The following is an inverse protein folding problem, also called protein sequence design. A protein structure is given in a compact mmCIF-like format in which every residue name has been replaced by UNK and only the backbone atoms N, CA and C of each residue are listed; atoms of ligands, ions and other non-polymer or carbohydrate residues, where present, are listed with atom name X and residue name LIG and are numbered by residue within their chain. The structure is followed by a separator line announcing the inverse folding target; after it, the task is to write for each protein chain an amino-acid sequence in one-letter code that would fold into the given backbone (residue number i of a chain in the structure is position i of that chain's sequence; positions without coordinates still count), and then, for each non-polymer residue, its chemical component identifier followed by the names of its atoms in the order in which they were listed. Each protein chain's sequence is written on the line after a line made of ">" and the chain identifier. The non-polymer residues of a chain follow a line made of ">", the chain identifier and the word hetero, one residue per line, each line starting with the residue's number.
data_IF_595869545607
#
_entry.id   IF_595869545607
#
_cell.length_a   1.000
_cell.length_b   1.000
_cell.length_c   1.000
_cell.angle_alpha   90.00
_cell.angle_beta   90.00
_cell.angle_gamma   90.00
#
_symmetry.space_group_name_H-M   'P 1'
#
loop_
_entity.id
_entity.type
_entity.pdbx_description
1 polymer ?
#
# COMPACT_ATOMS: atom_id res chain seq x y z
N UNK A 1 24.60 40.44 39.23
CA UNK A 1 23.66 39.70 38.12
C UNK A 1 23.97 39.05 37.34
N UNK A 2 22.92 37.80 37.05
CA UNK A 2 22.84 36.92 36.05
C UNK A 2 21.73 36.82 35.47
N UNK A 3 21.97 37.04 34.00
CA UNK A 3 20.38 37.07 33.49
C UNK A 3 19.80 35.63 33.44
N UNK A 4 18.68 35.09 34.20
CA UNK A 4 18.20 33.87 33.96
C UNK A 4 17.39 33.54 32.70
N UNK A 5 17.68 33.34 31.82
CA UNK A 5 17.35 32.69 30.47
C UNK A 5 16.04 31.48 30.73
N UNK A 6 15.11 31.75 30.70
CA UNK A 6 14.18 30.98 30.67
C UNK A 6 13.63 30.77 29.09
N UNK A 7 14.03 29.11 29.67
CA UNK A 7 13.90 27.99 28.41
C UNK A 7 12.51 28.06 28.22
N UNK A 8 11.64 27.93 27.35
CA UNK A 8 10.29 26.94 26.96
C UNK A 8 10.41 25.70 27.16
N UNK A 9 9.84 24.97 28.33
CA UNK A 9 10.01 23.57 28.25
C UNK A 9 8.31 23.08 27.49
N UNK A 10 8.46 22.38 26.42
CA UNK A 10 7.85 21.87 25.64
C UNK A 10 7.20 21.06 26.67
N UNK A 11 5.98 21.64 26.78
CA UNK A 11 5.24 20.48 27.19
C UNK A 11 4.56 19.17 26.51
N UNK A 12 4.64 17.78 26.93
CA UNK A 12 4.27 16.76 25.89
C UNK A 12 3.24 16.13 26.50
N UNK A 13 2.18 17.04 26.91
CA UNK A 13 0.62 16.82 27.79
C UNK A 13 -0.10 16.75 26.53
N UNK A 14 -0.15 16.54 25.22
CA UNK A 14 -1.18 17.14 23.98
C UNK A 14 -1.63 15.39 23.67
N UNK A 15 -0.78 14.34 23.85
CA UNK A 15 -0.78 13.24 22.74
C UNK A 15 -1.41 12.78 23.58
N UNK A 16 -1.67 12.63 25.16
CA UNK A 16 -2.33 11.27 26.02
C UNK A 16 -3.64 11.62 26.18
N UNK A 17 -4.69 12.91 25.70
CA UNK A 17 -5.92 12.93 25.69
C UNK A 17 -6.79 12.11 24.54
N UNK A 18 -6.19 11.80 23.64
CA UNK A 18 -6.71 11.18 22.90
C UNK A 18 -6.64 9.95 22.81
N UNK A 19 -5.38 9.53 23.50
CA UNK A 19 -5.07 7.75 23.56
C UNK A 19 -5.60 6.79 25.06
N UNK A 20 -5.98 7.57 25.90
CA UNK A 20 -6.42 6.42 26.73
C UNK A 20 -7.81 6.31 27.23
N UNK A 21 -8.47 5.20 27.61
CA UNK A 21 -9.86 4.97 28.61
C UNK A 21 -10.26 6.13 28.94
N UNK A 22 -11.36 6.49 29.05
CA UNK A 22 -11.80 7.83 29.78
C UNK A 22 -11.92 7.45 31.53
N UNK A 23 -11.58 6.97 32.12
CA UNK A 23 -11.10 6.45 33.68
C UNK A 23 -9.65 7.43 34.05
N UNK A 24 -8.63 6.63 33.15
CA UNK A 24 -7.65 7.35 33.44
C UNK A 24 -6.88 8.73 33.04
N UNK A 25 -7.82 9.23 31.70
CA UNK A 25 -7.54 10.39 31.46
C UNK A 25 -8.06 11.80 32.29
N UNK A 26 -9.46 11.10 33.12
CA UNK A 26 -9.37 11.96 34.48
C UNK A 26 -8.40 12.20 35.60
N UNK A 27 -7.58 11.47 35.85
CA UNK A 27 -6.88 11.63 37.12
C UNK A 27 -5.59 11.95 36.69
N UNK A 28 -4.96 12.10 35.27
CA UNK A 28 -3.89 12.77 35.03
C UNK A 28 -4.16 14.35 34.77
N UNK A 29 -5.42 14.45 33.79
CA UNK A 29 -5.94 16.14 33.52
C UNK A 29 -5.72 16.65 34.73
N UNK A 30 -5.84 16.70 35.76
CA UNK A 30 -5.91 17.22 36.93
C UNK A 30 -4.96 17.43 37.30
N UNK A 31 -3.46 17.21 37.01
CA UNK A 31 -2.16 17.57 37.40
C UNK A 31 -1.72 18.02 36.39
N UNK A 32 -2.22 18.54 35.39
CA UNK A 32 -1.53 19.16 33.64
C UNK A 32 -2.32 20.24 34.15
N UNK A 33 -1.87 22.11 34.23
CA UNK A 33 -3.05 22.63 33.83
C UNK A 33 -3.54 22.88 32.76
N UNK A 34 -5.08 22.82 32.19
CA UNK A 34 -5.58 23.15 30.81
C UNK A 34 -5.01 23.78 30.06
N UNK A 35 -4.55 23.16 28.88
CA UNK A 35 -4.46 24.52 28.15
C UNK A 35 -5.40 25.12 27.65
N UNK A 36 -5.50 26.56 27.75
CA UNK A 36 -6.11 27.56 27.03
C UNK A 36 -6.39 27.09 25.61
N UNK A 37 -7.79 27.15 25.04
CA UNK A 37 -8.44 27.14 24.05
C UNK A 37 -7.68 27.43 23.03
N UNK A 38 -7.10 28.46 23.21
CA UNK A 38 -6.34 29.60 22.07
C UNK A 38 -5.06 28.28 22.25
N UNK A 39 -4.44 28.07 22.93
CA UNK A 39 -3.14 27.09 22.81
C UNK A 39 -3.16 25.46 22.36
N UNK A 40 -4.73 25.08 22.84
CA UNK A 40 -5.25 24.23 22.08
C UNK A 40 -5.37 23.83 20.79
N UNK A 41 -6.01 24.97 20.17
CA UNK A 41 -5.81 25.37 18.63
C UNK A 41 -5.15 25.56 17.96
N UNK A 42 -3.67 26.46 18.85
CA UNK A 42 -2.48 26.98 18.08
C UNK A 42 -2.18 25.01 18.28
N UNK A 43 -1.54 24.45 19.11
CA UNK A 43 -1.78 22.95 18.74
C UNK A 43 -1.78 22.12 17.49
N UNK A 44 -3.26 21.93 17.56
CA UNK A 44 -3.99 21.39 16.72
C UNK A 44 -3.71 22.08 14.98
N UNK A 45 -3.61 23.10 14.53
CA UNK A 45 -2.67 23.93 13.87
C UNK A 45 -1.34 23.86 13.59
N UNK A 46 -0.72 23.59 14.55
CA UNK A 46 1.30 22.98 14.30
C UNK A 46 0.80 21.46 13.54
N UNK A 47 0.01 20.57 14.40
CA UNK A 47 0.12 19.27 14.06
C UNK A 47 -0.67 18.71 12.91
N UNK A 48 -1.61 19.70 12.31
CA UNK A 48 -2.29 19.08 11.25
C UNK A 48 -1.04 19.91 9.74
N UNK A 49 0.38 21.01 10.16
CA UNK A 49 0.67 21.18 9.12
C UNK A 49 1.93 20.43 9.48
N UNK A 50 2.15 19.59 10.23
CA UNK A 50 3.38 18.42 10.57
C UNK A 50 2.42 17.26 9.77
N UNK A 51 1.39 17.44 9.92
CA UNK A 51 0.81 15.94 9.41
C UNK A 51 0.90 16.20 7.33
N UNK A 52 0.55 17.40 7.30
CA UNK A 52 1.10 17.70 5.50
C UNK A 52 1.72 17.49 4.97
N UNK A 53 3.14 18.33 5.78
CA UNK A 53 4.32 18.03 5.68
C UNK A 53 4.85 16.04 5.89
N UNK A 54 4.13 15.68 6.19
CA UNK A 54 4.61 14.40 6.51
C UNK A 54 4.58 13.89 5.27
N UNK A 55 3.01 13.79 4.69
CA UNK A 55 2.57 13.29 3.30
C UNK A 55 3.50 13.88 2.01
N UNK A 56 3.54 15.14 2.17
CA UNK A 56 4.55 15.83 0.83
C UNK A 56 5.84 15.01 0.94
N UNK A 57 6.17 14.57 2.05
CA UNK A 57 7.79 13.98 2.21
C UNK A 57 7.33 12.88 1.70
N UNK A 58 6.30 12.33 2.17
CA UNK A 58 6.21 10.74 1.76
C UNK A 58 6.52 10.47 0.55
N UNK A 59 5.63 11.42 -0.30
CA UNK A 59 5.34 11.67 -1.95
C UNK A 59 6.70 11.83 -2.51
N UNK A 60 7.33 13.22 -1.90
CA UNK A 60 8.95 13.31 -2.64
C UNK A 60 9.57 12.45 -3.04
N UNK A 61 9.75 11.35 -1.44
CA UNK A 61 10.49 9.75 -1.81
C UNK A 61 10.04 8.90 -2.32
N UNK A 62 8.43 9.08 -2.71
CA UNK A 62 7.86 8.07 -4.04
C UNK A 62 8.64 8.43 -4.92
N UNK A 63 8.50 9.83 -5.71
CA UNK A 63 8.86 10.45 -6.66
C UNK A 63 10.40 9.94 -6.61
N UNK A 64 11.26 10.35 -5.89
CA UNK A 64 12.65 10.19 -6.08
C UNK A 64 13.17 8.83 -6.50
N UNK A 65 12.75 7.65 -5.48
CA UNK A 65 12.49 6.58 -5.93
C UNK A 65 12.50 5.95 -7.43
N UNK A 66 10.51 6.56 -7.61
CA UNK A 66 10.68 6.20 -9.23
C UNK A 66 11.35 6.83 -9.97
N UNK A 67 12.08 7.86 -10.32
CA UNK A 67 12.63 9.15 -11.47
C UNK A 67 13.98 8.57 -11.05
N UNK A 68 14.95 7.53 -10.28
CA UNK A 68 16.01 6.65 -10.10
C UNK A 68 15.93 5.26 -11.24
N UNK A 69 14.13 4.43 -10.84
CA UNK A 69 14.25 3.41 -12.04
C UNK A 69 14.49 3.88 -13.59
N UNK A 70 15.19 3.77 -14.25
CA UNK A 70 15.45 3.36 -15.97
C UNK A 70 15.22 1.64 -16.04
N UNK A 71 14.66 1.91 -17.56
CA UNK A 71 14.16 2.79 -18.26
C UNK A 71 12.52 3.23 -17.83
N UNK A 72 12.09 4.71 -17.43
CA UNK A 72 11.11 4.97 -17.02
C UNK A 72 9.79 4.73 -18.36
N UNK A 73 8.83 3.95 -17.69
CA UNK A 73 7.80 3.69 -18.33
C UNK A 73 6.88 4.33 -18.54
N UNK A 74 5.72 4.80 -19.32
CA UNK A 74 4.51 5.22 -19.44
C UNK A 74 3.74 4.87 -18.10
N UNK A 75 3.53 4.15 -17.02
CA UNK A 75 3.22 3.81 -15.96
C UNK A 75 3.85 4.87 -14.95
N UNK A 76 5.21 4.43 -14.92
CA UNK A 76 5.69 5.34 -13.93
C UNK A 76 5.55 6.79 -13.99
N UNK A 77 5.76 7.18 -15.82
CA UNK A 77 5.27 8.34 -15.97
C UNK A 77 3.96 9.69 -15.45
N UNK A 78 2.95 8.31 -15.62
CA UNK A 78 1.60 8.77 -15.06
C UNK A 78 1.38 8.93 -13.32
N UNK A 79 2.17 8.22 -13.00
CA UNK A 79 2.10 7.47 -11.35
C UNK A 79 3.06 9.26 -10.91
N UNK A 80 4.71 9.71 -11.46
CA UNK A 80 4.50 10.76 -11.29
C UNK A 80 3.92 11.48 -11.31
N UNK A 81 3.02 11.99 -12.20
CA UNK A 81 2.57 13.43 -12.68
C UNK A 81 1.54 13.43 -11.29
N UNK A 82 0.80 11.89 -10.81
CA UNK A 82 -0.39 12.39 -9.74
C UNK A 82 -0.19 12.20 -8.66
N UNK A 83 1.29 11.86 -8.77
CA UNK A 83 1.82 12.13 -7.20
C UNK A 83 2.36 13.32 -6.90
N UNK A 84 2.88 14.23 -8.53
CA UNK A 84 3.32 16.06 -8.22
C UNK A 84 1.77 16.61 -7.93
N UNK A 85 0.69 16.34 -8.32
CA UNK A 85 -0.70 16.83 -8.49
C UNK A 85 -1.10 16.77 -6.67
N UNK A 86 -1.17 15.48 -6.10
CA UNK A 86 -0.88 15.22 -4.68
C UNK A 86 -0.24 16.03 -3.58
N UNK A 87 1.49 16.24 -4.14
CA UNK A 87 2.08 16.97 -3.31
C UNK A 87 1.79 18.18 -3.76
N UNK A 88 1.56 19.17 -4.80
CA UNK A 88 0.85 20.15 -5.17
C UNK A 88 -0.51 20.61 -4.17
N UNK A 89 -1.17 19.91 -3.88
CA UNK A 89 -2.45 19.87 -3.17
C UNK A 89 -2.26 19.50 -1.70
N UNK A 90 -1.28 18.85 -1.20
CA UNK A 90 -0.75 18.99 0.16
C UNK A 90 -0.11 20.36 0.74
N UNK A 91 1.03 20.53 -0.17
CA UNK A 91 1.36 21.75 -0.15
C UNK A 91 0.29 23.07 -0.30
N UNK A 92 -0.46 23.43 -0.66
CA UNK A 92 -1.63 24.40 -0.82
C UNK A 92 -2.08 24.03 0.24
N UNK A 93 -2.53 23.22 1.13
CA UNK A 93 -2.96 23.17 2.17
C UNK A 93 -1.86 23.76 3.73
N UNK A 94 -0.59 23.11 3.33
CA UNK A 94 0.44 23.73 4.30
C UNK A 94 0.38 25.47 4.01
N UNK A 95 0.29 26.23 3.02
CA UNK A 95 0.47 27.35 2.97
C UNK A 95 -1.20 28.48 3.82
N UNK A 96 -2.00 27.59 3.20
CA UNK A 96 -3.69 27.67 4.21
C UNK A 96 -3.49 27.44 5.89
N UNK A 97 -2.99 26.53 5.51
CA UNK A 97 -2.74 26.37 7.60
C UNK A 97 -1.64 27.49 7.68
N UNK A 98 -0.67 27.87 7.27
CA UNK A 98 0.36 28.64 7.82
C UNK A 98 -0.55 29.92 7.63
N UNK A 99 -1.17 30.44 7.08
CA UNK A 99 -1.74 31.40 6.62
C UNK A 99 -2.15 31.86 8.31
N UNK A 100 -3.24 30.34 8.31
CA UNK A 100 -4.07 30.67 9.53
C UNK A 100 -2.91 30.78 10.97
N UNK A 101 -1.83 29.62 11.14
CA UNK A 101 -1.03 30.55 11.63
C UNK A 101 -0.88 31.90 12.13
N UNK A 102 -0.47 32.34 11.03
CA UNK A 102 0.31 33.85 10.83
C UNK A 102 -1.21 34.63 11.70
N UNK A 103 -2.39 34.62 11.40
CA UNK A 103 -3.54 35.37 11.69
C UNK A 103 -3.71 35.13 13.32
N UNK A 104 -3.09 33.88 13.45
CA UNK A 104 -3.22 33.66 15.29
C UNK A 104 -1.82 34.27 15.74
N UNK A 105 -0.93 34.86 15.27
CA UNK A 105 0.04 35.87 16.03
C UNK A 105 1.49 34.21 16.53
N UNK A 106 1.29 33.30 15.63
CA UNK A 106 2.39 32.57 15.54
C UNK A 106 3.96 33.14 15.78
N UNK A 107 4.77 32.84 16.46
CA UNK A 107 6.32 33.35 15.96
C UNK A 107 6.71 32.36 14.59
N UNK A 108 7.84 33.70 13.99
CA UNK A 108 8.56 32.47 12.59
C UNK A 108 9.25 31.93 13.36
N UNK A 109 9.60 30.10 13.59
CA UNK A 109 10.58 29.70 13.81
C UNK A 109 11.78 29.72 12.85
N UNK A 110 12.51 30.87 12.59
CA UNK A 110 13.72 30.38 11.65
C UNK A 110 15.12 29.69 11.74
N UNK A 111 15.23 29.74 13.28
CA UNK A 111 16.63 29.44 13.80
C UNK A 111 16.47 28.07 13.99
N UNK A 112 17.55 27.53 14.00
CA UNK A 112 18.08 25.79 14.37
C UNK A 112 17.27 25.50 15.13
N UNK A 113 17.14 25.51 16.25
CA UNK A 113 15.63 25.11 17.46
C UNK A 113 14.75 24.97 16.81
N UNK A 114 14.09 25.73 15.80
CA UNK A 114 12.26 25.98 15.15
C UNK A 114 12.74 24.55 13.95
N UNK A 115 13.52 24.52 13.50
CA UNK A 115 14.09 23.48 12.47
C UNK A 115 13.71 22.04 12.83
N UNK A 116 15.16 22.12 14.48
CA UNK A 116 14.70 20.83 14.87
C UNK A 116 13.34 20.31 15.35
N UNK A 117 12.53 21.43 15.53
CA UNK A 117 11.28 21.36 16.25
C UNK A 117 10.57 21.38 15.34
N UNK A 118 10.17 21.43 13.85
CA UNK A 118 9.77 20.86 12.82
C UNK A 118 9.98 19.80 12.25
N UNK A 119 11.27 19.54 12.33
CA UNK A 119 12.02 17.56 11.67
C UNK A 119 11.02 16.86 13.23
N UNK A 120 11.17 17.26 14.30
CA UNK A 120 10.59 16.44 15.59
C UNK A 120 9.13 16.64 14.62
N UNK A 121 8.63 17.83 15.04
CA UNK A 121 6.55 17.94 14.64
C UNK A 121 6.85 16.85 13.72
N UNK A 122 7.37 16.80 12.30
CA UNK A 122 7.54 15.83 11.67
C UNK A 122 7.47 14.40 11.49
N UNK A 123 8.45 13.99 12.42
CA UNK A 123 8.62 12.85 12.71
C UNK A 123 7.49 12.08 13.84
N UNK A 124 6.77 13.13 14.61
CA UNK A 124 5.59 12.24 15.58
C UNK A 124 4.18 12.37 14.63
N UNK A 125 4.43 13.30 13.64
CA UNK A 125 3.08 13.20 13.00
C UNK A 125 3.15 11.90 12.02
N UNK A 126 4.63 11.20 11.84
CA UNK A 126 4.43 9.75 10.87
C UNK A 126 4.55 8.71 11.93
N UNK A 127 4.85 8.59 13.04
CA UNK A 127 5.15 8.13 13.95
C UNK A 127 3.97 7.71 14.79
N UNK A 128 2.76 8.85 14.64
CA UNK A 128 1.07 8.91 14.76
C UNK A 128 0.82 7.95 13.85
N UNK A 129 0.57 7.90 12.85
CA UNK A 129 0.15 6.84 11.34
C UNK A 129 0.42 5.49 11.60
N UNK A 130 1.88 5.71 12.26
CA UNK A 130 2.64 4.29 12.61
C UNK A 130 1.88 3.26 13.91
N UNK A 131 1.54 4.44 15.03
CA UNK A 131 1.06 4.04 15.88
C UNK A 131 -0.73 3.62 15.81
N UNK A 132 -1.19 4.70 15.03
CA UNK A 132 -2.91 4.50 14.38
C UNK A 132 -2.86 3.17 14.02
N UNK A 133 -1.78 2.40 13.56
CA UNK A 133 -1.72 0.87 12.87
C UNK A 133 -2.11 0.09 14.14
N UNK A 134 -0.82 0.47 14.83
CA UNK A 134 -1.17 -0.68 16.64
C UNK A 134 -1.83 -0.22 16.91
N UNK A 135 -3.25 0.80 16.84
CA UNK A 135 -4.21 1.56 17.50
C UNK A 135 -5.27 0.22 16.92
N UNK A 136 -5.49 0.56 15.90
CA UNK A 136 -6.52 -0.44 14.65
C UNK A 136 -6.68 -2.16 15.24
N UNK A 137 -5.21 -2.41 15.29
CA UNK A 137 -4.97 -3.97 15.53
C UNK A 137 -4.99 -4.23 17.15
N UNK A 138 -5.04 -3.16 17.59
CA UNK A 138 -5.47 -3.70 19.42
C UNK A 138 -7.07 -3.40 19.56
N UNK A 139 -7.72 -2.59 18.61
CA UNK A 139 -8.91 -2.78 18.85
C UNK A 139 -9.65 -3.53 17.74
N UNK A 140 -9.19 -4.32 16.40
CA UNK A 140 -9.91 -5.37 16.29
C UNK A 140 -9.55 -7.05 16.87
N UNK A 141 -8.31 -6.76 17.63
CA UNK A 141 -8.05 -7.76 18.44
C UNK A 141 -9.13 -8.43 19.45
N UNK A 142 -9.37 -9.76 19.51
CA UNK A 142 -9.78 -10.34 20.67
C UNK A 142 -9.20 -10.11 21.91
N UNK A 143 -7.90 -10.18 22.10
CA UNK A 143 -7.21 -9.90 23.20
C UNK A 143 -6.04 -9.09 23.03
N UNK A 144 -6.00 -7.88 23.63
CA UNK A 144 -4.79 -7.19 22.87
C UNK A 144 -3.40 -6.98 23.70
N UNK A 145 -3.47 -7.92 25.24
CA UNK A 145 -2.83 -7.58 25.77
C UNK A 145 -1.69 -9.24 25.64
N UNK A 146 -2.36 -10.00 24.85
CA UNK A 146 -1.50 -11.09 24.10
C UNK A 146 -0.34 -11.21 22.84
N UNK A 147 -1.41 -9.87 22.14
CA UNK A 147 -0.76 -9.45 21.13
C UNK A 147 0.69 -8.69 21.38
N UNK A 148 0.24 -7.53 22.24
CA UNK A 148 1.46 -7.13 23.21
C UNK A 148 2.70 -7.67 23.63
N UNK A 149 2.14 -8.76 24.34
CA UNK A 149 3.26 -9.57 24.70
C UNK A 149 3.95 -10.54 23.97
N UNK A 150 3.41 -10.88 22.88
CA UNK A 150 4.19 -11.82 21.92
C UNK A 150 4.99 -10.85 20.87
N UNK A 151 4.46 -9.79 20.48
CA UNK A 151 5.17 -8.73 19.76
C UNK A 151 6.18 -7.91 20.63
N UNK A 152 6.27 -8.00 21.99
CA UNK A 152 7.53 -7.47 22.73
C UNK A 152 8.53 -8.58 23.20
N UNK A 153 8.23 -10.05 23.08
CA UNK A 153 9.01 -10.88 23.22
C UNK A 153 9.66 -11.67 21.71
N UNK A 154 8.60 -11.86 20.74
CA UNK A 154 9.55 -11.39 19.27
C UNK A 154 10.24 -10.10 19.50
N UNK A 155 10.43 -8.89 19.22
CA UNK A 155 11.21 -7.72 19.27
C UNK A 155 12.63 -8.09 20.29
N UNK A 156 12.63 -8.79 21.49
CA UNK A 156 13.42 -8.85 22.41
C UNK A 156 14.67 -10.27 21.89
N UNK A 157 13.61 -11.31 21.05
CA UNK A 157 14.23 -12.46 20.54
C UNK A 157 15.07 -11.54 19.12
N UNK A 158 14.49 -10.37 18.19
CA UNK A 158 15.01 -10.22 17.08
C UNK A 158 16.51 -9.30 17.44
N UNK A 159 16.30 -8.31 18.77
CA UNK A 159 17.01 -7.49 19.29
C UNK A 159 18.32 -8.51 20.33
N UNK A 160 18.21 -9.73 20.62
CA UNK A 160 19.09 -10.44 21.55
C UNK A 160 19.96 -10.95 20.28
N UNK A 161 19.32 -11.71 18.79
CA UNK A 161 19.64 -12.07 17.75
C UNK A 161 20.95 -11.19 16.94
N UNK A 162 22.30 -11.96 17.14
CA UNK A 162 23.58 -11.08 16.95
C UNK A 162 23.55 -11.29 15.89
N UNK A 163 22.93 -12.27 14.79
CA UNK A 163 22.96 -12.11 12.97
C UNK A 163 22.39 -11.10 12.46
N UNK A 164 20.72 -10.73 13.10
CA UNK A 164 19.62 -10.12 12.61
C UNK A 164 20.73 -8.17 13.18
N UNK A 165 20.60 -8.19 14.65
CA UNK A 165 21.87 -7.22 14.69
C UNK A 165 22.79 -6.95 13.79
N UNK A 166 23.70 -7.47 13.59
CA UNK A 166 24.52 -7.33 12.28
C UNK A 166 24.13 -6.89 11.17
N UNK A 167 22.94 -7.34 10.44
CA UNK A 167 22.35 -6.76 9.12
C UNK A 167 21.62 -5.87 9.49
N UNK A 168 20.90 -5.58 10.57
CA UNK A 168 19.91 -4.46 10.65
C UNK A 168 21.16 -3.18 10.73
N UNK A 169 22.69 -3.31 11.68
CA UNK A 169 23.59 -2.13 11.50
C UNK A 169 23.99 -1.69 10.48
N UNK A 170 23.99 -2.72 9.31
CA UNK A 170 24.66 -2.51 8.09
C UNK A 170 23.51 -2.25 7.16
N UNK A 171 22.21 -1.82 7.19
CA UNK A 171 21.36 -1.37 6.25
C UNK A 171 21.71 0.03 6.14
N UNK A 172 22.33 0.40 5.42
CA UNK A 172 22.54 1.76 4.56
C UNK A 172 21.48 2.76 4.91
N UNK A 173 20.22 2.31 5.09
CA UNK A 173 19.06 3.22 5.16
C UNK A 173 17.94 2.82 6.03
N UNK A 174 18.59 2.17 7.23
CA UNK A 174 17.93 1.74 8.40
C UNK A 174 16.79 3.11 9.01
N UNK A 175 17.73 4.10 8.78
CA UNK A 175 17.31 5.24 9.47
C UNK A 175 15.72 6.03 9.30
N UNK A 176 15.45 5.31 7.81
CA UNK A 176 14.32 5.58 7.23
C UNK A 176 12.91 4.56 7.94
N UNK A 177 13.30 3.21 8.18
CA UNK A 177 12.41 2.32 9.09
C UNK A 177 11.83 3.17 10.62
N UNK A 178 12.70 4.24 11.31
CA UNK A 178 13.02 4.66 12.18
C UNK A 178 11.04 5.09 12.81
N UNK A 179 10.80 6.06 11.51
CA UNK A 179 9.34 6.21 11.74
C UNK A 179 8.34 5.01 12.01
N UNK A 180 8.04 4.40 11.39
CA UNK A 180 7.69 2.93 11.31
C UNK A 180 7.91 2.45 12.38
N UNK A 181 8.89 2.31 13.44
CA UNK A 181 9.12 1.31 14.50
C UNK A 181 8.44 1.40 15.34
N UNK A 182 7.28 1.61 15.38
CA UNK A 182 6.20 1.45 16.23
C UNK A 182 4.83 0.45 15.62
N UNK A 183 5.22 0.74 14.33
CA UNK A 183 4.24 -0.37 13.00
C UNK A 183 4.78 -1.77 13.39
N UNK A 184 6.22 -1.68 12.93
CA UNK A 184 7.09 -2.62 13.04
C UNK A 184 7.08 -3.34 14.16
N UNK A 185 7.15 -2.70 15.45
CA UNK A 185 7.13 -3.34 16.51
C UNK A 185 5.69 -3.99 16.99
N UNK A 186 4.34 -3.40 16.14
CA UNK A 186 3.08 -4.30 16.53
C UNK A 186 2.84 -5.19 15.59
N UNK A 187 4.15 -5.66 14.84
CA UNK A 187 3.97 -7.31 14.21
C UNK A 187 5.13 -7.81 13.90
N UNK A 188 5.93 -7.44 15.20
CA UNK A 188 7.23 -8.19 15.14
C UNK A 188 7.02 -9.75 15.57
N UNK A 189 5.45 -10.09 16.37
CA UNK A 189 5.83 -11.49 16.00
C UNK A 189 5.65 -12.45 14.93
N UNK A 190 4.65 -11.92 13.80
CA UNK A 190 4.59 -11.77 12.72
C UNK A 190 5.56 -11.90 11.40
N UNK A 191 6.58 -10.69 11.36
CA UNK A 191 7.83 -10.58 11.06
C UNK A 191 9.17 -11.77 11.41
N UNK A 192 8.95 -11.78 12.90
CA UNK A 192 10.24 -13.11 13.12
C UNK A 192 10.64 -13.85 11.99
N UNK A 193 9.46 -14.62 11.86
CA UNK A 193 9.48 -15.72 10.66
C UNK A 193 10.11 -15.60 9.66
N UNK A 194 9.86 -14.18 9.23
CA UNK A 194 10.74 -14.13 7.78
C UNK A 194 11.79 -12.81 8.07
N UNK A 195 11.75 -12.04 9.34
CA UNK A 195 13.11 -11.24 9.21
C UNK A 195 13.90 -11.44 8.04
N UNK A 196 14.75 -12.31 8.52
CA UNK A 196 15.97 -12.57 8.07
C UNK A 196 15.77 -12.13 6.56
N UNK A 197 14.71 -12.76 5.98
CA UNK A 197 14.64 -12.56 4.35
C UNK A 197 14.43 -11.56 3.81
N UNK A 198 13.65 -10.78 4.96
CA UNK A 198 13.00 -9.16 4.55
C UNK A 198 13.74 -8.34 4.38
N UNK A 199 14.85 -8.44 5.58
CA UNK A 199 15.92 -7.86 5.53
C UNK A 199 17.20 -7.72 4.50
N UNK A 200 17.34 -8.72 4.08
CA UNK A 200 18.49 -9.11 2.82
C UNK A 200 17.24 -8.28 1.39
N UNK A 201 16.46 -8.69 0.84
CA UNK A 201 15.43 -8.74 0.27
C UNK A 201 15.47 -6.67 -0.02
N UNK A 202 15.21 -6.47 1.04
CA UNK A 202 14.48 -4.79 1.10
C UNK A 202 15.63 -4.15 1.05
N UNK A 203 16.79 -4.57 1.58
CA UNK A 203 18.04 -3.42 1.40
C UNK A 203 18.27 -2.44 0.38
N UNK A 204 18.03 -3.02 -1.14
CA UNK A 204 18.32 -2.56 -2.04
C UNK A 204 16.95 -2.03 -2.64
N UNK A 205 16.01 -2.51 -2.33
CA UNK A 205 14.31 -1.92 -2.57
C UNK A 205 13.63 -1.04 -1.78
N UNK A 206 13.92 -0.60 -0.76
CA UNK A 206 13.44 0.46 0.46
C UNK A 206 12.89 1.08 0.41
N UNK A 207 13.66 2.14 -0.81
CA UNK A 207 13.15 3.25 -1.06
C UNK A 207 12.00 3.30 -1.86
N UNK A 208 11.25 2.32 -2.26
CA UNK A 208 9.88 1.90 -3.14
C UNK A 208 8.81 1.66 -1.95
N UNK A 209 9.74 0.79 -0.96
CA UNK A 209 8.70 -0.03 -0.21
C UNK A 209 8.49 0.95 1.21
N UNK A 210 9.41 2.08 1.47
CA UNK A 210 8.91 2.94 2.70
C UNK A 210 7.44 3.30 2.87
N UNK A 211 7.58 4.25 1.51
CA UNK A 211 5.91 4.61 1.50
C UNK A 211 4.97 4.21 1.70
N UNK A 212 5.02 2.76 1.61
CA UNK A 212 3.76 1.79 1.70
C UNK A 212 4.03 1.26 3.08
N UNK A 213 4.80 1.07 3.92
CA UNK A 213 5.25 0.50 5.24
C UNK A 213 3.94 0.51 5.90
N UNK A 214 3.55 1.62 6.29
CA UNK A 214 2.42 1.75 7.02
C UNK A 214 1.21 0.67 6.55
N UNK A 215 0.81 0.21 5.26
CA UNK A 215 -0.27 -0.30 4.78
C UNK A 215 0.37 -2.02 4.59
N UNK A 216 1.38 -1.97 4.33
CA UNK A 216 1.86 -2.93 4.28
C UNK A 216 1.64 -4.17 5.77
N UNK A 217 2.08 -3.25 6.71
CA UNK A 217 2.16 -3.91 8.07
C UNK A 217 0.70 -3.79 8.76
N UNK A 218 -0.29 -2.93 8.48
CA UNK A 218 -1.72 -3.19 8.82
C UNK A 218 -2.37 -4.17 8.30
N UNK A 219 -2.26 -4.17 6.90
CA UNK A 219 -2.30 -6.04 5.86
C UNK A 219 -1.70 -7.14 6.19
N UNK A 220 -0.53 -6.76 6.99
CA UNK A 220 0.30 -8.16 7.16
C UNK A 220 -0.10 -9.41 7.55
N UNK A 221 -1.19 -9.09 8.15
CA UNK A 221 -2.13 -10.69 8.46
C UNK A 221 -2.81 -11.19 6.86
N UNK A 222 -2.93 -10.72 6.10
CA UNK A 222 -2.96 -11.28 4.84
C UNK A 222 -2.00 -11.49 3.95
N UNK A 223 -1.17 -10.54 3.90
CA UNK A 223 0.05 -10.91 3.22
C UNK A 223 1.32 -12.06 3.63
N UNK A 224 1.03 -12.16 4.85
CA UNK A 224 1.67 -13.14 5.37
C UNK A 224 1.82 -14.70 4.88
N UNK A 225 0.86 -15.20 4.14
CA UNK A 225 1.14 -16.37 3.21
C UNK A 225 2.04 -16.33 2.79
N UNK A 226 1.80 -15.57 1.85
CA UNK A 226 2.48 -14.87 0.21
C UNK A 226 3.90 -14.48 0.59
N UNK A 227 4.20 -13.88 1.80
CA UNK A 227 5.52 -13.24 1.72
C UNK A 227 6.51 -14.09 1.13
N UNK A 228 7.14 -15.22 1.52
CA UNK A 228 7.86 -15.91 0.49
C UNK A 228 7.87 -15.53 -0.86
N UNK A 229 6.93 -15.89 -1.28
CA UNK A 229 6.36 -15.34 -3.11
C UNK A 229 6.76 -13.72 -3.51
N UNK A 230 6.13 -13.00 -2.31
CA UNK A 230 6.72 -11.49 -2.74
C UNK A 230 8.25 -11.62 -2.57
N UNK A 231 9.15 -11.99 -1.16
CA UNK A 231 10.50 -11.97 -1.33
C UNK A 231 11.37 -12.00 -2.46
N UNK A 232 10.99 -13.76 -3.20
CA UNK A 232 11.38 -13.92 -4.74
C UNK A 232 11.02 -13.42 -5.55
N UNK A 233 9.97 -12.33 -5.60
CA UNK A 233 9.58 -11.33 -6.79
C UNK A 233 9.59 -10.09 -6.77
N UNK A 234 10.56 -9.44 -5.14
CA UNK A 234 10.59 -7.97 -4.97
C UNK A 234 11.54 -7.47 -6.02
N UNK A 235 12.16 -7.68 -6.96
CA UNK A 235 12.45 -6.81 -8.20
C UNK A 235 11.63 -6.44 -8.90
N UNK A 236 10.36 -7.55 -9.22
CA UNK A 236 9.14 -7.00 -10.17
C UNK A 236 8.75 -6.31 -9.42
N UNK A 237 8.01 -6.59 -7.86
CA UNK A 237 7.10 -6.05 -7.35
C UNK A 237 7.16 -4.61 -6.71
N UNK A 238 8.63 -4.46 -6.45
CA UNK A 238 8.39 -3.33 -5.50
C UNK A 238 7.96 -2.18 -6.15
N UNK A 239 8.93 -1.88 -7.61
CA UNK A 239 8.56 -0.24 -8.62
C UNK A 239 7.15 -0.23 -8.33
N UNK A 240 6.20 -1.31 -8.21
CA UNK A 240 4.99 -0.79 -8.61
C UNK A 240 4.06 -1.01 -6.83
N UNK A 241 4.93 -1.56 -5.97
CA UNK A 241 3.74 -1.81 -4.12
C UNK A 241 3.39 -0.59 -4.44
N UNK A 242 2.54 0.33 -4.54
CA UNK A 242 1.86 1.57 -4.35
C UNK A 242 0.24 1.12 -4.90
N UNK A 243 0.58 0.76 -6.26
CA UNK A 243 -0.81 0.32 -6.47
C UNK A 243 -0.99 -1.17 -6.37
N UNK A 244 -0.29 -1.98 -6.45
CA UNK A 244 -0.43 -3.37 -5.84
C UNK A 244 -1.18 -3.35 -4.71
N UNK A 245 -0.66 -2.73 -3.56
CA UNK A 245 -1.27 -2.22 -2.36
C UNK A 245 -2.98 -2.17 -2.22
N UNK A 246 -3.17 -0.77 -3.12
CA UNK A 246 -4.25 -0.16 -2.99
C UNK A 246 -5.55 -1.85 -3.40
N UNK A 247 -4.82 -2.74 -4.70
CA UNK A 247 -5.35 -4.13 -5.48
C UNK A 247 -5.46 -5.01 -4.77
N UNK A 248 -4.62 -5.05 -3.67
CA UNK A 248 -3.92 -6.82 -2.88
C UNK A 248 -4.81 -7.49 -2.79
N UNK A 249 -6.75 -7.14 -1.95
CA UNK A 249 -7.35 -7.89 -1.83
C UNK A 249 -7.90 -8.93 -2.73
N UNK A 250 -7.61 -8.02 -3.76
CA UNK A 250 -7.89 -8.71 -5.53
C UNK A 250 -7.14 -9.42 -5.99
N UNK A 251 -5.84 -9.20 -5.56
CA UNK A 251 -4.57 -10.06 -6.45
C UNK A 251 -4.53 -10.67 -5.80
N UNK A 252 -4.84 -11.42 -4.37
CA UNK A 252 -4.62 -11.65 -3.57
C UNK A 252 -5.51 -13.27 -3.85
N UNK A 253 -6.41 -13.02 -4.46
CA UNK A 253 -7.32 -13.91 -5.19
C UNK A 253 -6.68 -15.19 -6.32
N UNK A 254 -5.60 -14.66 -6.66
CA UNK A 254 -4.63 -15.52 -7.54
C UNK A 254 -3.59 -16.05 -7.05
N UNK A 255 -3.17 -15.45 -5.82
CA UNK A 255 -2.24 -16.03 -4.98
C UNK A 255 -2.59 -17.56 -4.16
N UNK A 256 -2.28 -18.33 -4.70
CA UNK A 256 -2.86 -19.68 -4.37
C UNK A 256 -1.46 -20.22 -4.02
N UNK A 257 -1.88 -21.41 -2.97
CA UNK A 257 -0.82 -21.56 -1.89
C UNK A 257 0.67 -21.90 -2.76
N UNK A 258 0.03 -22.21 -4.05
CA UNK A 258 1.61 -22.94 -5.14
C UNK A 258 2.33 -22.05 -6.02
N UNK A 259 1.73 -20.40 -5.97
CA UNK A 259 2.05 -19.65 -6.68
C UNK A 259 2.14 -20.03 -7.96
N UNK A 260 0.96 -20.80 -8.32
CA UNK A 260 1.07 -21.56 -9.93
C UNK A 260 0.30 -20.45 -11.18
N UNK A 261 -0.77 -19.55 -10.57
CA UNK A 261 -0.99 -18.60 -11.34
C UNK A 261 -0.22 -16.76 -11.27
N UNK A 262 0.40 -17.16 -10.44
CA UNK A 262 1.32 -16.00 -10.02
C UNK A 262 2.48 -15.80 -10.64
N UNK A 263 3.31 -16.86 -10.79
CA UNK A 263 4.66 -16.97 -11.30
C UNK A 263 4.75 -16.33 -12.74
N UNK A 264 3.48 -17.13 -13.69
CA UNK A 264 3.78 -17.05 -15.28
C UNK A 264 2.94 -15.61 -15.20
N UNK A 265 2.35 -14.52 -14.24
CA UNK A 265 2.23 -13.36 -14.24
C UNK A 265 2.36 -12.27 -14.31
N UNK A 266 3.99 -12.78 -13.48
CA UNK A 266 4.93 -11.96 -13.17
C UNK A 266 5.14 -10.84 -14.08
N UNK A 267 5.70 -11.76 -15.41
CA UNK A 267 6.00 -10.69 -16.14
C UNK A 267 5.41 -9.30 -17.29
N UNK A 268 3.95 -9.61 -16.84
CA UNK A 268 2.73 -8.53 -17.14
C UNK A 268 2.59 -7.90 -15.95
N UNK A 269 3.02 -8.16 -14.75
CA UNK A 269 2.67 -7.20 -13.84
C UNK A 269 3.09 -5.26 -14.27
N UNK A 270 4.10 -5.49 -14.94
CA UNK A 270 4.43 -4.03 -15.22
C UNK A 270 3.32 -3.20 -16.06
N UNK A 271 3.04 -3.94 -17.37
CA UNK A 271 1.59 -3.23 -17.80
C UNK A 271 0.48 -3.30 -17.17
N UNK A 272 -0.19 -4.50 -16.42
CA UNK A 272 -1.39 -4.52 -15.49
C UNK A 272 -1.56 -3.52 -14.35
N UNK A 273 -0.33 -2.85 -13.81
CA UNK A 273 -0.10 -2.14 -12.87
C UNK A 273 -0.97 -0.95 -13.15
N UNK A 274 -0.92 0.14 -14.13
CA UNK A 274 -1.76 0.74 -14.11
C UNK A 274 -3.16 0.75 -14.97
N UNK A 275 -3.67 -0.47 -15.09
CA UNK A 275 -5.22 -0.55 -15.51
C UNK A 275 -5.63 -1.94 -14.46
N UNK A 276 -4.79 -1.99 -13.32
CA UNK A 276 -5.54 -3.19 -12.35
C UNK A 276 -7.01 -2.54 -11.76
N UNK A 277 -7.00 -1.21 -11.71
CA UNK A 277 -8.24 -0.92 -10.93
C UNK A 277 -9.22 -1.33 -12.57
N UNK A 278 -9.27 -0.70 -12.82
CA UNK A 278 -10.68 -1.14 -14.38
C UNK A 278 -10.31 -2.70 -15.10
N UNK A 279 -9.00 -3.16 -14.94
CA UNK A 279 -9.04 -4.84 -14.89
C UNK A 279 -9.48 -5.41 -13.54
N UNK A 280 -9.74 -5.00 -12.51
CA UNK A 280 -9.69 -5.86 -11.35
C UNK A 280 -11.29 -6.79 -11.56
N UNK A 281 -12.10 -6.07 -11.86
CA UNK A 281 -13.16 -7.17 -12.09
C UNK A 281 -13.23 -8.25 -12.92
N UNK A 282 -12.46 -8.26 -13.84
CA UNK A 282 -12.60 -8.67 -15.25
C UNK A 282 -11.53 -9.96 -14.30
N UNK A 283 -10.73 -9.62 -13.74
CA UNK A 283 -9.13 -10.86 -13.16
C UNK A 283 -10.48 -11.55 -12.18
N UNK A 284 -11.03 -10.98 -11.54
CA UNK A 284 -11.94 -11.91 -10.25
C UNK A 284 -12.88 -13.15 -11.32
N UNK A 285 -13.95 -12.63 -12.50
CA UNK A 285 -14.12 -13.65 -13.52
C UNK A 285 -13.46 -14.63 -14.04
N UNK A 286 -12.15 -13.92 -14.42
CA UNK A 286 -11.19 -14.46 -15.19
C UNK A 286 -10.66 -15.73 -14.20
N UNK A 287 -10.58 -15.31 -12.61
CA UNK A 287 -10.57 -16.58 -12.04
C UNK A 287 -10.16 -18.18 -12.46
N UNK A 288 -11.31 -18.38 -12.77
CA UNK A 288 -11.28 -20.60 -13.21
C UNK A 288 -11.19 -20.08 -14.25
N UNK A 289 -11.06 -19.59 -15.48
CA UNK A 289 -10.40 -19.48 -16.91
C UNK A 289 -8.91 -19.31 -16.93
N UNK A 290 -8.39 -19.06 -15.91
CA UNK A 290 -6.52 -18.67 -16.16
C UNK A 290 -6.09 -19.89 -16.64
N UNK A 291 -6.04 -20.98 -16.54
CA UNK A 291 -5.00 -22.18 -17.04
C UNK A 291 -5.20 -22.37 -18.05
N UNK A 292 -6.45 -21.48 -19.18
CA UNK A 292 -5.94 -21.73 -20.40
C UNK A 292 -5.82 -20.29 -21.06
N UNK A 293 -6.16 -19.06 -20.21
CA UNK A 293 -5.38 -17.76 -20.58
C UNK A 293 -3.89 -17.36 -20.84
N UNK A 294 -3.71 -18.02 -19.56
CA UNK A 294 -2.06 -17.74 -19.19
C UNK A 294 -0.95 -18.28 -20.00
N UNK A 295 -1.35 -19.41 -20.92
CA UNK A 295 -0.33 -19.52 -22.48
C UNK A 295 -0.52 -18.74 -23.37
N UNK A 296 -1.47 -17.74 -23.51
CA UNK A 296 -2.08 -16.73 -24.64
C UNK A 296 -1.97 -15.65 -23.81
N UNK A 297 -1.63 -15.24 -23.05
CA UNK A 297 -1.42 -14.03 -22.21
C UNK A 297 -0.65 -12.96 -22.95
N UNK A 298 0.66 -13.31 -23.97
CA UNK A 298 1.17 -12.50 -24.45
C UNK A 298 0.36 -11.60 -25.19
N UNK A 299 -0.40 -12.19 -26.48
CA UNK A 299 -1.39 -11.98 -27.33
C UNK A 299 -2.73 -10.77 -26.61
N UNK A 300 -3.31 -11.35 -25.41
CA UNK A 300 -4.07 -10.90 -24.47
C UNK A 300 -3.91 -9.60 -23.63
N UNK A 301 -2.71 -9.78 -23.11
CA UNK A 301 -2.07 -8.24 -22.21
C UNK A 301 -2.56 -6.92 -22.93
N UNK A 302 -1.36 -6.85 -24.06
CA UNK A 302 -1.46 -5.70 -24.80
C UNK A 302 -2.99 -5.63 -25.47
N UNK A 303 -4.11 -6.05 -25.41
CA UNK A 303 -5.43 -5.71 -25.84
C UNK A 303 -6.13 -5.28 -24.68
N UNK A 304 -5.96 -5.84 -23.39
CA UNK A 304 -7.01 -6.25 -22.48
C UNK A 304 -7.91 -4.36 -21.91
N UNK A 305 -6.79 -4.03 -22.19
CA UNK A 305 -7.52 -2.20 -22.02
C UNK A 305 -8.72 -2.22 -22.60
N UNK A 306 -8.62 -2.74 -23.54
CA UNK A 306 -10.05 -2.37 -24.83
C UNK A 306 -11.05 -3.20 -23.81
N UNK A 307 -11.04 -3.84 -23.35
CA UNK A 307 -12.20 -4.88 -22.91
C UNK A 307 -12.86 -4.20 -21.56
N UNK A 308 -12.26 -2.90 -20.73
CA UNK A 308 -12.28 -2.80 -18.98
C UNK A 308 -14.00 -2.05 -19.24
N UNK A 309 -14.54 -1.85 -20.75
CA UNK A 309 -15.54 -1.93 -20.74
C UNK A 309 -17.10 -2.31 -20.59
N UNK A 310 -16.19 -3.68 -20.81
CA UNK A 310 -17.44 -4.67 -21.65
C UNK A 310 -16.82 -5.76 -20.50
N UNK A 311 -17.59 -5.69 -19.18
CA UNK A 311 -17.34 -6.92 -18.07
C UNK A 311 -17.74 -8.31 -18.63
N UNK A 312 -18.62 -8.10 -19.18
CA UNK A 312 -19.46 -9.11 -19.73
C UNK A 312 -18.80 -10.15 -20.26
N UNK A 313 -17.38 -10.13 -21.59
CA UNK A 313 -16.62 -10.20 -21.95
C UNK A 313 -15.97 -11.34 -20.74
N UNK A 314 -15.50 -10.80 -19.95
CA UNK A 314 -14.84 -11.62 -18.44
C UNK A 314 -16.10 -12.73 -17.80
N UNK A 315 -16.97 -12.33 -17.85
CA UNK A 315 -18.11 -12.92 -17.28
C UNK A 315 -18.38 -14.63 -18.32
N UNK A 316 -18.45 -14.27 -19.50
CA UNK A 316 -18.98 -15.40 -20.47
C UNK A 316 -16.97 -15.96 -21.29
N UNK A 317 -16.05 -16.08 -20.28
CA UNK A 317 -15.29 -15.98 -21.12
C UNK A 317 -14.75 -17.58 -21.46
N UNK A 318 -14.95 -18.14 -20.70
CA UNK A 318 -15.63 -20.17 -20.71
C UNK A 318 -15.95 -20.29 -21.98
N UNK A 319 -16.81 -19.50 -22.49
CA UNK A 319 -18.02 -19.63 -24.10
C UNK A 319 -17.15 -19.24 -25.02
N UNK A 320 -16.30 -17.90 -24.74
CA UNK A 320 -15.84 -17.57 -25.96
C UNK A 320 -14.37 -18.43 -25.96
N UNK A 321 -13.72 -18.81 -24.94
CA UNK A 321 -12.28 -19.77 -25.08
C UNK A 321 -12.79 -20.92 -25.78
N UNK A 322 -13.89 -21.29 -25.52
CA UNK A 322 -14.44 -22.54 -26.18
C UNK A 322 -14.96 -22.46 -27.52
N UNK A 323 -15.66 -21.39 -28.08
CA UNK A 323 -15.75 -20.88 -29.45
C UNK A 323 -15.09 -20.66 -30.18
N UNK A 324 -14.02 -19.24 -29.56
CA UNK A 324 -12.81 -18.65 -30.25
C UNK A 324 -10.92 -19.04 -29.75
N UNK A 325 -10.84 -20.41 -29.01
CA UNK A 325 -9.94 -20.44 -28.72
C UNK A 325 -9.09 -20.90 -29.42
N UNK A 326 -9.40 -20.90 -30.26
CA UNK A 326 -8.48 -21.48 -31.71
C UNK A 326 -7.99 -20.29 -32.26
N UNK A 327 -8.29 -18.82 -32.14
CA UNK A 327 -8.35 -17.75 -32.53
C UNK A 327 -6.73 -17.23 -31.78
N UNK A 328 -6.55 -17.73 -30.71
CA UNK A 328 -5.54 -17.60 -29.61
C UNK A 328 -3.99 -18.46 -29.98
N UNK A 329 -4.51 -19.65 -31.05
CA UNK A 329 -3.77 -20.79 -30.95
C UNK A 329 -3.33 -20.25 -32.57
N UNK A 330 -3.80 -19.18 -33.44
CA UNK A 330 -3.04 -18.71 -34.53
C UNK A 330 -1.66 -18.07 -34.20
N UNK A 331 -0.69 -17.79 -35.25
CA UNK A 331 0.39 -17.30 -34.77
C UNK A 331 -0.08 -15.79 -34.31
N UNK A 332 0.91 -15.30 -33.55
CA UNK A 332 0.25 -14.15 -32.33
C UNK A 332 0.82 -13.19 -32.97
N UNK A 333 1.05 -12.94 -34.48
CA UNK A 333 1.20 -11.55 -34.99
C UNK A 333 -0.76 -11.64 -35.27
N UNK A 334 -1.04 -12.67 -36.09
CA UNK A 334 -2.83 -12.86 -36.63
C UNK A 334 -3.47 -12.54 -35.44
N UNK A 335 -3.34 -13.30 -34.53
CA UNK A 335 -4.29 -12.69 -33.36
C UNK A 335 -4.09 -11.67 -32.37
N UNK A 336 -3.03 -11.16 -32.58
CA UNK A 336 -2.84 -9.59 -32.01
C UNK A 336 -3.49 -8.55 -32.78
N UNK A 337 -3.30 -9.11 -34.08
CA UNK A 337 -3.78 -7.89 -35.27
C UNK A 337 -5.46 -8.41 -35.36
N UNK A 338 -6.14 -9.40 -34.89
CA UNK A 338 -7.38 -9.72 -34.99
C UNK A 338 -8.01 -9.02 -33.96
N UNK A 339 -7.16 -9.14 -32.90
CA UNK A 339 -7.95 -8.35 -30.99
C UNK A 339 -7.18 -6.99 -31.34
N UNK A 340 -6.68 -6.32 -32.59
CA UNK A 340 -6.61 -5.08 -32.21
C UNK A 340 -7.88 -4.01 -32.97
N UNK A 341 -8.80 -5.20 -33.65
CA UNK A 341 -9.46 -4.40 -34.49
C UNK A 341 -10.60 -3.18 -33.41
N UNK A 342 -10.95 -2.45 -33.72
CA UNK A 342 -11.44 -1.72 -33.16
C UNK A 342 -13.16 -1.98 -32.71
N UNK A 343 -13.84 -2.95 -33.88
CA UNK A 343 -15.06 -3.92 -33.19
C UNK A 343 -15.12 -4.86 -32.68
N UNK A 344 -13.81 -5.33 -31.97
CA UNK A 344 -14.14 -6.69 -31.64
C UNK A 344 -14.28 -6.70 -30.12
N UNK A 345 -14.27 -5.57 -29.21
CA UNK A 345 -14.73 -5.80 -28.06
C UNK A 345 -16.30 -5.97 -27.97
N UNK A 346 -16.57 -4.86 -29.02
CA UNK A 346 -18.30 -4.93 -29.04
C UNK A 346 -18.70 -6.41 -29.82
N UNK A 347 -17.97 -7.14 -30.79
CA UNK A 347 -18.41 -8.39 -31.40
C UNK A 347 -18.16 -9.48 -30.22
N UNK A 348 -16.94 -9.37 -29.52
CA UNK A 348 -17.01 -10.36 -28.36
C UNK A 348 -18.30 -10.46 -27.00
N UNK A 349 -18.50 -9.35 -27.02
CA UNK A 349 -19.31 -8.85 -26.47
C UNK A 349 -20.68 -9.65 -26.63
N UNK A 350 -21.36 -9.15 -27.98
CA UNK A 350 -22.52 -9.41 -28.59
C UNK A 350 -22.60 -11.25 -28.43
N UNK A 351 -21.29 -11.53 -29.03
CA UNK A 351 -21.44 -13.30 -28.92
C UNK A 351 -21.06 -13.65 -27.89
N UNK A 352 -20.72 -13.46 -26.97
CA UNK A 352 -20.69 -13.92 -25.79
C UNK A 352 -21.66 -14.02 -24.66
N UNK A 353 -22.71 -12.98 -25.45
CA UNK A 353 -24.08 -12.93 -24.91
C UNK A 353 -25.16 -14.48 -25.74
N UNK A 354 -24.76 -14.25 -26.87
CA UNK A 354 -25.84 -14.60 -27.85
C UNK A 354 -25.39 -16.23 -28.43
N UNK A 355 -24.09 -16.93 -27.95
CA UNK A 355 -23.63 -18.20 -27.94
C UNK A 355 -24.22 -18.91 -27.30
N UNK A 356 -24.67 -20.35 -27.92
CA UNK A 356 -24.70 -21.34 -27.12
C UNK A 356 -24.10 -21.68 -26.01
N UNK A 357 -24.54 -21.73 -24.78
CA UNK A 357 -23.60 -22.40 -23.54
C UNK A 357 -23.71 -23.51 -23.65
N UNK A 358 -24.61 -24.34 -24.05
CA UNK A 358 -24.83 -26.20 -23.59
C UNK A 358 -23.60 -26.54 -23.78
N UNK A 359 -22.73 -26.55 -24.74
CA UNK A 359 -21.46 -27.03 -25.00
C UNK A 359 -20.51 -27.04 -24.43
N UNK A 360 -20.74 -25.76 -23.72
CA UNK A 360 -19.52 -25.77 -22.78
C UNK A 360 -19.79 -26.42 -21.52
N UNK A 361 -20.91 -26.43 -20.72
CA UNK A 361 -21.48 -26.71 -19.48
C UNK A 361 -21.70 -27.87 -19.56
N UNK A 362 -21.96 -29.34 -20.66
CA UNK A 362 -21.45 -30.53 -20.48
C UNK A 362 -20.21 -31.25 -20.35
N UNK A 363 -19.41 -30.18 -20.66
CA UNK A 363 -18.25 -31.31 -20.81
C UNK A 363 -17.08 -30.34 -19.34
N UNK A 364 -17.44 -29.69 -18.96
CA UNK A 364 -16.58 -29.00 -17.66
C UNK A 364 -17.60 -29.19 -16.48
N UNK A 365 -17.15 -30.19 -15.63
CA UNK A 365 -17.76 -30.23 -14.31
C UNK A 365 -17.28 -29.68 -13.72
N UNK A 366 -16.62 -28.43 -13.89
CA UNK A 366 -16.68 -27.59 -12.54
C UNK A 366 -17.99 -26.16 -13.32
N UNK A 367 -18.96 -26.78 -12.47
CA UNK A 367 -20.37 -25.31 -12.03
C UNK A 367 -19.50 -24.28 -11.60
N UNK A 368 -19.06 -23.30 -11.99
CA UNK A 368 -18.65 -22.07 -11.44
C UNK A 368 -20.29 -21.72 -10.81
N UNK A 369 -20.26 -21.87 -9.54
CA UNK A 369 -21.47 -21.63 -8.70
C UNK A 369 -21.27 -20.52 -8.55
N UNK A 370 -21.56 -19.33 -9.64
CA UNK A 370 -21.29 -17.71 -9.63
C UNK A 370 -21.97 -16.65 -8.42
N UNK A 371 -22.81 -17.61 -7.43
CA UNK A 371 -23.37 -17.46 -6.25
C UNK A 371 -22.18 -16.48 -5.06
N UNK A 372 -21.04 -16.77 -5.05
CA UNK A 372 -20.48 -15.99 -4.75
C UNK A 372 -19.88 -14.42 -5.08
N UNK A 373 -19.99 -14.57 -6.16
CA UNK A 373 -19.49 -13.21 -6.88
C UNK A 373 -19.95 -12.42 -6.94
N UNK A 374 -21.51 -12.40 -6.37
CA UNK A 374 -22.46 -11.23 -6.11
C UNK A 374 -22.24 -10.49 -5.34
N UNK A 375 -21.14 -10.70 -4.11
CA UNK A 375 -21.07 -10.19 -2.89
C UNK A 375 -19.86 -8.86 -3.48
N UNK A 376 -19.16 -9.39 -4.06
CA UNK A 376 -17.90 -8.26 -4.28
C UNK A 376 -18.35 -7.12 -5.54
N UNK A 377 -19.49 -7.49 -6.49
CA UNK A 377 -19.88 -6.10 -7.09
C UNK A 377 -20.79 -5.03 -6.72
#
# INVERSE_FOLDING_TARGET
>A
MVAAASSPWITYGSITTTLLPNSYSNRLSTLLPTPSFSSKKKLALRWRVAQARSQVNRVQNEIAALDELRPQTLATEKRIKMLRVEAGKSESQIILLKSKQSKLGFPRRNNLLGTISKNLETFLASEQRSSSVLLNLLRTSSSPWSLLLSDTQSLLKMGTSPSLLSKTIQLKSSQRLIPHAAAIASRAATLEQYAPGILIAVDGYLEFVEPHLDLILERLDVIEPHIPFVLKHLEVLAPHCGVLLSNIDRLLLFADDNGKYLDPLLPWVPFFVDKIDALSPHFILLRPHFKYVLPHFDVIAPSAERFKEKLDVSRYADVLIWWFGWVLKLPPWVARFILRLPFVPCLANFLARRLPRWPVRRNYKIECNYEGCEIYA
#
